data_IF_440546628592
#
_entry.id   IF_440546628592
#
_cell.length_a   1.000
_cell.length_b   1.000
_cell.length_c   1.000
_cell.angle_alpha   90.00
_cell.angle_beta   90.00
_cell.angle_gamma   90.00
#
_symmetry.space_group_name_H-M   'P 1'
#
loop_
_entity.id
_entity.type
_entity.pdbx_description
1 polymer ?
#
# COMPACT_ATOMS: atom_id res chain seq x y z
N UNK A 1 -12.08 10.70 12.39
CA UNK A 1 -11.60 12.50 12.03
C UNK A 1 -11.07 12.94 11.23
N UNK A 2 -9.63 12.75 10.58
CA UNK A 2 -9.00 13.12 9.74
C UNK A 2 -9.30 12.80 8.02
N UNK A 3 -9.71 11.50 7.82
CA UNK A 3 -10.45 11.02 6.68
C UNK A 3 -11.86 11.53 6.78
N UNK A 4 -12.42 11.74 7.33
CA UNK A 4 -13.96 12.66 7.34
C UNK A 4 -13.57 13.70 6.35
N UNK A 5 -12.13 14.82 7.42
CA UNK A 5 -11.62 15.91 6.60
C UNK A 5 -11.55 15.93 5.52
N UNK A 6 -10.60 15.27 5.30
CA UNK A 6 -10.10 15.13 3.78
C UNK A 6 -10.82 14.48 2.86
N UNK A 7 -12.12 14.19 2.77
CA UNK A 7 -13.02 13.88 2.26
C UNK A 7 -13.54 14.82 2.18
N UNK A 8 -13.87 15.12 2.43
CA UNK A 8 -14.95 16.69 2.73
C UNK A 8 -14.62 17.76 1.71
N UNK A 9 -13.19 18.58 1.87
CA UNK A 9 -12.41 18.64 1.50
C UNK A 9 -12.05 18.21 -0.07
N UNK A 10 -12.21 17.10 -0.59
CA UNK A 10 -11.53 16.45 -1.90
C UNK A 10 -13.15 16.58 -2.54
N UNK A 11 -14.34 16.12 -2.11
CA UNK A 11 -15.25 15.53 -2.60
C UNK A 11 -14.98 14.05 -3.00
N UNK A 12 -13.97 13.42 -2.17
CA UNK A 12 -13.80 12.32 -3.10
C UNK A 12 -14.79 10.99 -2.47
N UNK A 13 -15.03 10.15 -3.82
CA UNK A 13 -16.07 8.95 -3.54
C UNK A 13 -15.98 8.51 -2.51
N UNK A 14 -14.84 7.96 -1.66
CA UNK A 14 -14.27 7.29 -0.68
C UNK A 14 -12.97 7.23 -0.14
N UNK A 15 -13.18 7.03 1.64
CA UNK A 15 -11.37 8.10 1.71
C UNK A 15 -11.61 5.96 2.51
N UNK A 16 -10.23 5.87 2.72
CA UNK A 16 -10.07 4.44 3.95
C UNK A 16 -9.15 5.05 4.50
N UNK A 17 -9.14 4.65 5.78
CA UNK A 17 -7.58 4.66 6.69
C UNK A 17 -7.46 3.00 7.37
N UNK A 18 -6.38 2.79 7.32
CA UNK A 18 -6.15 1.30 8.25
C UNK A 18 -5.21 1.85 8.98
N UNK A 19 -4.72 1.41 10.24
CA UNK A 19 -3.51 1.23 11.34
C UNK A 19 -3.34 0.08 11.58
N UNK A 20 -2.04 -0.58 11.54
CA UNK A 20 -2.25 -2.05 11.83
C UNK A 20 -0.27 -2.05 12.92
N UNK A 21 -0.61 -2.58 13.99
CA UNK A 21 0.97 -2.75 14.66
C UNK A 21 1.86 -3.87 13.62
N UNK A 22 2.76 -3.46 13.32
CA UNK A 22 3.63 -4.41 12.55
C UNK A 22 3.89 -6.09 12.83
N UNK A 23 4.38 -5.99 14.48
CA UNK A 23 5.04 -7.15 14.88
C UNK A 23 3.90 -7.97 15.09
N UNK A 24 2.18 -7.55 15.43
CA UNK A 24 1.50 -8.60 15.61
C UNK A 24 0.64 -8.98 14.69
N UNK A 25 -0.04 -7.91 13.37
CA UNK A 25 -0.99 -8.06 12.54
C UNK A 25 -2.10 -7.12 13.33
N UNK A 26 -2.12 -6.69 14.95
CA UNK A 26 -2.80 -6.45 15.13
C UNK A 26 -4.04 -4.97 14.59
N UNK A 27 -4.94 -4.62 14.01
CA UNK A 27 -5.58 -3.43 13.39
C UNK A 27 -5.99 -2.82 14.53
N UNK A 28 -5.34 -1.84 14.27
CA UNK A 28 -5.86 -0.80 15.66
C UNK A 28 -6.96 0.27 15.57
N UNK A 29 -6.83 -0.02 14.19
CA UNK A 29 -7.88 1.20 13.02
C UNK A 29 -8.48 0.85 11.97
N UNK A 30 -9.13 0.60 11.73
CA UNK A 30 -10.53 0.18 10.15
C UNK A 30 -11.40 1.33 9.89
N UNK A 31 -11.19 2.37 9.18
CA UNK A 31 -11.95 3.09 9.09
C UNK A 31 -12.12 4.14 7.59
N UNK A 32 -13.76 3.99 7.53
CA UNK A 32 -14.15 4.48 5.84
C UNK A 32 -14.72 5.53 6.34
N UNK A 33 -14.77 6.44 5.21
CA UNK A 33 -15.99 7.84 4.98
C UNK A 33 -16.19 7.80 3.62
N UNK A 34 -17.86 8.09 3.01
CA UNK A 34 -18.82 7.88 4.54
C UNK A 34 -18.87 6.85 5.19
N UNK A 35 -19.25 6.93 6.38
CA UNK A 35 -19.64 6.14 6.88
C UNK A 35 -21.03 5.69 7.87
N UNK A 36 -21.17 4.62 8.73
CA UNK A 36 -22.65 5.42 9.01
C UNK A 36 -22.76 5.16 10.52
N UNK A 37 -23.47 5.49 11.49
CA UNK A 37 -23.73 5.65 12.61
C UNK A 37 -24.54 3.82 13.14
N UNK A 38 -24.38 2.91 13.40
CA UNK A 38 -24.85 1.63 13.89
C UNK A 38 -26.08 2.16 14.36
N UNK A 39 -26.74 2.95 15.36
CA UNK A 39 -27.53 3.26 15.97
C UNK A 39 -28.80 3.40 15.09
N UNK A 40 -28.59 4.11 14.02
CA UNK A 40 -29.20 4.64 13.14
C UNK A 40 -29.47 4.24 11.56
N UNK A 41 -29.05 2.89 11.53
CA UNK A 41 -28.73 2.00 10.42
C UNK A 41 -29.99 2.25 9.23
N UNK A 42 -31.34 1.85 9.57
CA UNK A 42 -32.35 2.07 8.56
C UNK A 42 -32.66 3.25 8.08
N UNK A 43 -31.78 4.64 8.53
CA UNK A 43 -32.23 5.96 8.37
C UNK A 43 -31.19 6.07 6.97
N UNK A 44 -30.21 5.14 6.52
CA UNK A 44 -28.92 5.57 5.72
C UNK A 44 -29.82 4.93 4.05
N UNK A 45 -29.77 5.50 3.27
CA UNK A 45 -30.74 5.05 1.56
C UNK A 45 -29.73 4.37 0.57
N UNK A 46 -28.17 4.79 1.15
CA UNK A 46 -27.13 4.55 0.40
C UNK A 46 -26.53 2.97 1.17
N UNK A 47 -26.78 2.09 0.46
CA UNK A 47 -25.82 0.77 1.03
C UNK A 47 -24.67 0.34 0.97
N UNK A 48 -23.48 1.44 0.12
CA UNK A 48 -22.14 1.54 0.31
C UNK A 48 -21.82 2.03 1.17
N UNK A 49 -22.24 2.69 2.13
CA UNK A 49 -21.87 3.18 3.55
C UNK A 49 -21.68 2.17 4.34
N UNK A 50 -22.78 0.99 4.58
CA UNK A 50 -22.63 -0.22 5.03
C UNK A 50 -21.34 -1.23 4.54
N UNK A 51 -20.84 -0.71 3.66
CA UNK A 51 -19.59 -1.73 3.13
C UNK A 51 -18.22 -1.23 3.70
N UNK A 52 -17.31 -2.06 4.44
CA UNK A 52 -16.06 -1.86 4.77
C UNK A 52 -15.28 -1.59 3.73
N UNK A 53 -14.86 -0.81 3.17
CA UNK A 53 -14.12 -0.43 1.84
C UNK A 53 -12.84 -1.54 1.74
N UNK A 54 -12.10 -0.89 3.16
CA UNK A 54 -10.87 -1.50 3.02
C UNK A 54 -10.55 -2.97 3.10
N UNK A 55 -11.95 -3.67 2.99
CA UNK A 55 -11.71 -5.15 2.67
C UNK A 55 -12.69 -5.37 1.47
N UNK A 56 -13.37 -4.62 1.17
CA UNK A 56 -14.05 -5.28 0.13
C UNK A 56 -13.92 -4.29 -1.29
N UNK A 57 -13.00 -3.24 -1.46
CA UNK A 57 -12.96 -2.53 -2.42
C UNK A 57 -11.14 -2.93 -2.74
N UNK A 58 -11.33 -3.47 -4.16
CA UNK A 58 -10.74 -3.44 -4.63
C UNK A 58 -9.51 -2.66 -6.02
N UNK A 59 -9.09 -2.44 -5.66
CA UNK A 59 -7.94 -1.07 -6.28
C UNK A 59 -6.48 -1.77 -6.76
N UNK A 60 -6.27 -1.16 -7.95
CA UNK A 60 -5.14 -0.91 -8.47
C UNK A 60 -4.08 -0.29 -7.19
N UNK A 61 -2.96 -1.04 -6.62
CA UNK A 61 -2.09 -0.51 -5.49
C UNK A 61 -1.26 0.74 -6.23
N UNK A 62 -0.80 0.39 -7.41
CA UNK A 62 0.02 1.60 -8.52
C UNK A 62 1.05 1.69 -7.77
N UNK A 63 2.32 2.97 -7.61
CA UNK A 63 3.32 3.24 -7.07
C UNK A 63 3.46 2.43 -5.62
N UNK A 64 2.21 2.03 -4.79
CA UNK A 64 2.59 1.48 -3.14
C UNK A 64 3.09 0.17 -3.39
N UNK A 65 3.10 -0.38 -4.88
CA UNK A 65 3.59 -1.82 -5.05
C UNK A 65 4.81 -2.10 -5.26
N UNK A 66 5.71 -0.91 -5.37
CA UNK A 66 7.01 -1.12 -6.07
C UNK A 66 8.21 -1.92 -5.25
N UNK A 67 7.31 -1.07 -3.68
CA UNK A 67 8.41 -1.66 -2.59
C UNK A 67 8.15 -3.08 -2.21
N UNK A 68 7.31 -3.47 -2.74
CA UNK A 68 6.87 -5.15 -2.46
C UNK A 68 7.87 -5.96 -3.49
N UNK A 69 7.94 -4.97 -4.94
CA UNK A 69 8.50 -5.96 -6.14
C UNK A 69 9.63 -5.84 -6.02
N UNK A 70 10.46 -4.07 -5.28
CA UNK A 70 12.06 -4.49 -5.80
C UNK A 70 12.44 -5.02 -4.36
N UNK A 71 11.73 -5.70 -3.21
CA UNK A 71 12.45 -6.56 -2.28
C UNK A 71 12.84 -7.83 -2.85
N UNK A 72 11.75 -8.30 -4.01
CA UNK A 72 12.24 -9.50 -4.34
C UNK A 72 13.28 -9.40 -5.13
N UNK A 73 13.40 -8.40 -6.38
CA UNK A 73 14.37 -8.10 -6.86
C UNK A 73 15.62 -8.24 -6.23
N UNK A 74 15.77 -7.87 -5.11
CA UNK A 74 17.17 -7.34 -4.35
C UNK A 74 16.95 -8.63 -4.13
N UNK A 75 16.03 -9.85 -3.18
CA UNK A 75 16.03 -10.67 -2.64
C UNK A 75 16.63 -11.84 -3.08
N UNK A 76 16.11 -11.92 -4.53
CA UNK A 76 16.33 -12.83 -5.61
C UNK A 76 17.62 -12.46 -5.97
N UNK A 77 18.42 -11.70 -6.06
CA UNK A 77 19.59 -11.11 -7.16
C UNK A 77 19.29 -10.07 -8.29
N UNK A 78 18.36 -10.32 -8.68
CA UNK A 78 18.10 -10.14 -10.28
C UNK A 78 18.54 -8.43 -10.33
N UNK A 79 18.75 -7.58 -9.32
CA UNK A 79 18.83 -6.67 -9.05
C UNK A 79 19.75 -6.41 -7.98
N UNK A 80 20.79 -4.96 -7.94
CA UNK A 80 21.98 -4.56 -7.00
C UNK A 80 21.74 -3.42 -7.18
N UNK A 81 22.48 -3.29 -5.80
CA UNK A 81 21.77 -1.83 -5.04
C UNK A 81 22.85 -0.54 -6.22
N UNK A 82 23.62 -1.34 -6.65
CA UNK A 82 24.69 -0.27 -7.62
C UNK A 82 23.97 -0.08 -9.06
N UNK A 83 23.28 -0.63 -9.91
CA UNK A 83 22.88 -1.21 -10.95
C UNK A 83 21.94 0.11 -11.12
N UNK A 84 22.16 0.41 -12.14
CA UNK A 84 21.32 1.57 -13.01
C UNK A 84 20.26 1.66 -14.20
N UNK A 85 19.69 2.41 -14.49
CA UNK A 85 18.83 2.83 -15.35
C UNK A 85 18.59 4.21 -15.83
N UNK A 86 18.12 4.38 -17.06
CA UNK A 86 17.84 5.49 -17.51
C UNK A 86 16.35 5.79 -17.77
N UNK A 87 16.17 7.26 -17.59
CA UNK A 87 14.64 7.49 -17.37
C UNK A 87 14.49 8.79 -18.18
N UNK A 88 13.97 8.99 -19.15
CA UNK A 88 13.50 10.12 -20.04
C UNK A 88 12.14 10.33 -19.95
N UNK A 89 11.59 9.98 -19.10
CA UNK A 89 10.57 10.72 -18.78
C UNK A 89 9.15 9.99 -19.69
N UNK A 90 9.29 9.23 -20.96
CA UNK A 90 8.99 8.72 -21.32
C UNK A 90 9.08 7.33 -22.19
N UNK A 91 8.81 6.08 -22.69
CA UNK A 91 9.58 5.15 -23.21
C UNK A 91 8.80 4.10 -23.85
N UNK A 92 9.22 3.34 -24.76
CA UNK A 92 8.29 2.43 -25.19
C UNK A 92 8.70 1.05 -25.17
N UNK A 93 8.16 0.46 -24.88
CA UNK A 93 8.51 -0.95 -24.91
C UNK A 93 7.93 -2.17 -25.54
N UNK A 94 8.26 -2.42 -26.66
CA UNK A 94 7.77 -3.69 -27.41
C UNK A 94 6.00 -2.59 -27.78
N UNK A 95 5.71 -1.44 -28.26
CA UNK A 95 4.89 -0.97 -28.47
C UNK A 95 3.80 -0.59 -27.26
N UNK A 96 4.12 -0.91 -26.10
CA UNK A 96 3.37 0.04 -25.01
C UNK A 96 4.08 0.85 -24.28
N UNK A 97 3.80 2.46 -24.31
CA UNK A 97 4.52 3.01 -23.71
C UNK A 97 4.30 3.67 -22.48
N UNK A 98 5.15 3.57 -21.63
CA UNK A 98 5.32 3.87 -19.97
C UNK A 98 5.86 5.28 -19.98
N UNK A 99 5.25 5.95 -18.83
CA UNK A 99 5.02 7.39 -19.15
C UNK A 99 5.83 7.94 -17.52
N UNK A 100 6.26 8.21 -17.08
CA UNK A 100 6.92 9.02 -15.84
C UNK A 100 6.45 10.54 -15.59
N UNK A 101 6.38 10.96 -14.32
CA UNK A 101 5.87 12.62 -13.85
C UNK A 101 7.05 13.36 -14.33
N UNK A 102 8.23 12.83 -14.50
CA UNK A 102 9.19 13.57 -15.41
C UNK A 102 10.05 13.11 -15.58
N UNK A 103 11.14 13.25 -16.33
CA UNK A 103 13.07 12.99 -16.73
C UNK A 103 13.63 13.30 -15.52
N UNK A 104 13.83 11.39 -14.80
CA UNK A 104 14.76 11.61 -13.48
C UNK A 104 16.26 11.20 -14.07
N UNK A 105 16.43 10.78 -15.91
CA UNK A 105 17.98 10.59 -15.62
C UNK A 105 18.36 9.36 -15.40
N UNK A 106 19.31 9.62 -14.50
CA UNK A 106 19.87 8.33 -14.40
C UNK A 106 19.43 7.79 -12.78
N UNK A 107 18.88 6.67 -12.45
CA UNK A 107 17.99 6.31 -11.24
C UNK A 107 18.45 4.82 -11.54
N UNK A 108 18.71 4.16 -9.68
CA UNK A 108 19.35 3.42 -9.28
C UNK A 108 18.30 2.88 -8.74
N UNK A 109 17.96 1.55 -7.74
CA UNK A 109 16.93 0.74 -7.14
C UNK A 109 16.22 1.84 -6.13
N UNK A 110 17.33 2.69 -5.21
CA UNK A 110 17.05 3.72 -4.29
C UNK A 110 16.20 4.67 -4.63
N UNK A 111 16.76 5.81 -5.79
CA UNK A 111 15.82 6.46 -6.41
C UNK A 111 14.78 6.23 -7.32
N UNK A 112 14.42 4.89 -7.66
CA UNK A 112 13.30 4.66 -8.29
C UNK A 112 12.40 4.38 -7.02
N UNK A 113 12.60 4.05 -5.98
CA UNK A 113 11.67 4.07 -4.80
C UNK A 113 11.50 5.40 -4.52
N UNK A 114 12.64 6.19 -4.22
CA UNK A 114 12.53 7.61 -3.77
C UNK A 114 11.61 8.42 -4.35
N UNK A 115 12.37 8.78 -5.72
CA UNK A 115 11.29 9.40 -7.33
C UNK A 115 10.03 8.62 -7.35
N UNK A 116 9.80 7.53 -7.09
CA UNK A 116 8.36 6.83 -7.44
C UNK A 116 8.64 6.27 -9.10
N UNK A 117 10.02 6.43 -9.80
CA UNK A 117 10.06 6.01 -11.41
C UNK A 117 9.47 5.05 -11.74
N UNK A 118 8.60 4.91 -12.70
CA UNK A 118 8.20 3.94 -13.38
C UNK A 118 9.13 3.11 -14.55
N UNK A 119 9.29 3.88 -15.29
CA UNK A 119 10.57 3.66 -16.61
C UNK A 119 11.30 2.55 -15.75
N UNK A 120 12.47 3.04 -14.88
CA UNK A 120 13.31 2.13 -13.84
C UNK A 120 12.75 1.11 -13.40
N UNK A 121 11.36 1.47 -12.72
CA UNK A 121 10.47 0.05 -12.41
C UNK A 121 10.65 -0.90 -13.16
N UNK A 122 9.98 -0.55 -14.53
CA UNK A 122 9.96 -1.55 -15.47
C UNK A 122 10.45 -2.03 -15.88
N UNK A 123 12.55 -1.41 -15.87
CA UNK A 123 13.39 -2.23 -16.81
C UNK A 123 13.90 -3.28 -15.50
N UNK A 124 13.55 -2.82 -14.31
CA UNK A 124 13.83 -3.53 -13.28
C UNK A 124 13.35 -4.72 -13.15
N UNK A 125 11.71 -4.76 -12.99
CA UNK A 125 10.95 -6.01 -13.11
C UNK A 125 10.87 -6.58 -14.77
N UNK A 126 11.43 -6.21 -15.95
CA UNK A 126 11.91 -7.29 -16.53
C UNK A 126 12.50 -8.22 -16.75
N UNK A 127 13.53 -8.60 -15.77
CA UNK A 127 14.15 -9.47 -15.47
C UNK A 127 14.08 -10.54 -14.86
N UNK A 128 11.96 -10.20 -14.50
CA UNK A 128 11.20 -11.07 -13.89
C UNK A 128 10.30 -12.26 -15.03
N UNK A 129 10.77 -13.23 -14.57
CA UNK A 129 9.52 -14.14 -15.65
C UNK A 129 8.35 -14.05 -14.81
N UNK A 130 7.37 -14.57 -16.00
CA UNK A 130 5.67 -14.57 -15.27
C UNK A 130 5.63 -15.38 -14.44
N UNK A 131 6.23 -16.26 -14.26
CA UNK A 131 6.03 -17.38 -13.19
C UNK A 131 6.64 -16.68 -11.58
N UNK A 132 7.72 -15.57 -11.48
CA UNK A 132 8.43 -15.49 -10.85
C UNK A 132 7.93 -13.99 -10.30
N UNK A 133 6.84 -13.06 -11.23
CA UNK A 133 5.84 -12.47 -11.08
C UNK A 133 4.55 -12.72 -9.99
N UNK A 134 4.36 -14.21 -10.52
CA UNK A 134 2.88 -14.73 -9.76
C UNK A 134 3.36 -15.26 -8.71
N UNK A 135 4.46 -15.46 -8.26
CA UNK A 135 5.52 -16.21 -7.16
C UNK A 135 5.63 -15.16 -6.13
N UNK A 136 6.00 -13.90 -6.79
CA UNK A 136 5.79 -12.41 -5.75
C UNK A 136 4.14 -12.46 -4.90
N UNK A 137 3.76 -12.44 -6.00
CA UNK A 137 1.80 -11.87 -5.64
C UNK A 137 1.35 -13.01 -4.73
N UNK A 138 2.12 -14.52 -4.80
CA UNK A 138 1.59 -15.39 -4.17
C UNK A 138 2.28 -15.85 -2.35
N UNK A 139 3.40 -15.30 -2.51
CA UNK A 139 4.23 -15.46 -1.36
C UNK A 139 3.13 -13.94 -0.42
N UNK A 140 3.03 -13.15 -1.35
CA UNK A 140 2.23 -11.99 -0.16
C UNK A 140 0.87 -12.14 0.15
N UNK A 141 0.51 -13.07 -0.02
CA UNK A 141 -0.89 -14.10 0.09
C UNK A 141 -1.92 -13.20 -1.10
N UNK A 142 -1.50 -12.38 -1.88
CA UNK A 142 -2.43 -11.99 -2.74
C UNK A 142 -3.56 -12.89 -3.79
N UNK A 143 -4.68 -12.75 -4.05
CA UNK A 143 -5.88 -13.20 -4.90
C UNK A 143 -6.26 -14.55 -3.78
N UNK A 144 -6.14 -14.24 -2.63
CA UNK A 144 -7.27 -14.84 -1.46
C UNK A 144 -7.03 -13.66 -0.57
N UNK A 145 -8.58 -14.48 0.40
CA UNK A 145 -8.66 -13.32 1.65
C UNK A 145 -7.27 -13.55 2.53
N UNK A 146 -7.30 -12.67 3.08
CA UNK A 146 -6.47 -12.70 4.38
C UNK A 146 -6.37 -13.61 5.65
N UNK A 147 -8.02 -14.14 5.77
CA UNK A 147 -8.27 -14.55 6.54
C UNK A 147 -8.67 -14.10 7.94
N UNK A 148 -9.26 -12.68 7.67
CA UNK A 148 -9.50 -11.59 9.10
C UNK A 148 -11.11 -11.87 9.11
N UNK A 149 -11.37 -12.05 11.13
CA UNK A 149 -12.41 -12.33 11.31
C UNK A 149 -13.70 -11.19 11.18
N UNK A 150 -13.67 -10.85 9.89
CA UNK A 150 -14.84 -9.45 9.55
C UNK A 150 -15.40 -10.33 8.36
N UNK A 151 -16.91 -9.90 7.78
CA UNK A 151 -17.31 -10.29 6.88
C UNK A 151 -16.85 -9.34 5.90
N UNK A 152 -17.19 -9.98 4.40
CA UNK A 152 -17.31 -8.93 3.59
C UNK A 152 -15.86 -8.73 2.79
N UNK A 153 -14.58 -9.45 3.03
CA UNK A 153 -13.69 -9.55 2.53
C UNK A 153 -13.16 -10.09 1.16
N UNK A 154 -12.55 -9.03 0.54
CA UNK A 154 -12.58 -9.76 -1.31
C UNK A 154 -10.91 -10.33 -1.50
N UNK A 155 -10.97 -11.62 -2.31
CA UNK A 155 -9.56 -12.17 -2.35
C UNK A 155 -8.76 -11.35 -3.68
N UNK A 156 -9.54 -10.16 -3.94
CA UNK A 156 -8.38 -9.54 -4.73
C UNK A 156 -8.21 -9.99 -6.45
N UNK A 157 -7.63 -9.21 -7.40
CA UNK A 157 -7.16 -9.94 -8.62
C UNK A 157 -5.97 -10.05 -9.27
N UNK A 158 -5.74 -11.17 -9.19
CA UNK A 158 -4.39 -11.86 -9.82
C UNK A 158 -4.55 -12.88 -11.00
N UNK A 159 -3.93 -12.33 -12.03
CA UNK A 159 -3.50 -13.13 -13.29
C UNK A 159 -2.40 -14.73 -12.82
N UNK A 160 -3.06 -15.47 -13.69
CA UNK A 160 -2.50 -16.62 -13.25
C UNK A 160 -0.89 -16.50 -14.61
N UNK A 161 -0.31 -17.28 -14.57
CA UNK A 161 1.57 -17.07 -15.68
C UNK A 161 0.91 -16.95 -16.85
N UNK A 162 0.46 -17.67 -17.22
CA UNK A 162 -0.37 -18.66 -18.52
C UNK A 162 -0.76 -17.49 -19.16
N UNK A 163 -1.71 -16.75 -18.45
CA UNK A 163 -2.99 -15.61 -18.84
C UNK A 163 -2.30 -14.14 -18.82
N UNK A 164 -1.34 -13.55 -18.50
CA UNK A 164 -0.28 -12.87 -18.46
C UNK A 164 0.02 -12.42 -19.75
N UNK A 165 0.23 -11.34 -20.33
CA UNK A 165 0.45 -10.80 -21.96
C UNK A 165 1.91 -10.08 -21.66
N UNK A 166 2.86 -9.66 -22.65
CA UNK A 166 3.88 -9.02 -22.87
C UNK A 166 3.64 -8.04 -21.92
N UNK A 167 2.69 -7.07 -21.79
CA UNK A 167 2.17 -5.72 -21.42
C UNK A 167 2.25 -6.19 -19.32
N UNK A 168 1.94 -7.15 -19.38
CA UNK A 168 1.65 -7.63 -17.30
C UNK A 168 3.01 -7.74 -17.11
N UNK A 169 4.17 -7.72 -17.85
CA UNK A 169 5.54 -7.84 -17.53
C UNK A 169 6.13 -6.25 -17.00
N UNK A 170 5.78 -5.55 -17.87
CA UNK A 170 5.49 -3.90 -17.69
C UNK A 170 4.74 -3.27 -16.47
N UNK A 171 3.92 -3.76 -16.36
CA UNK A 171 2.53 -2.77 -15.80
C UNK A 171 2.25 -3.49 -14.31
N UNK A 172 2.66 -4.99 -13.99
CA UNK A 172 2.50 -5.23 -12.76
C UNK A 172 3.54 -4.82 -11.57
N UNK A 173 5.00 -4.98 -12.06
CA UNK A 173 6.14 -4.10 -11.72
C UNK A 173 5.56 -2.70 -11.01
N UNK A 174 4.84 -1.82 -11.32
CA UNK A 174 4.59 -0.43 -11.20
C UNK A 174 3.03 -0.13 -10.51
N UNK A 175 2.49 -1.72 -10.57
CA UNK A 175 1.24 -1.65 -9.30
C UNK A 175 0.25 -2.03 -10.32
N UNK A 176 0.02 -2.18 -11.49
CA UNK A 176 -1.05 -2.07 -12.53
C UNK A 176 -1.36 -3.32 -12.69
N UNK A 177 -2.77 -3.85 -13.50
CA UNK A 177 -3.48 -5.09 -13.93
C UNK A 177 -3.55 -6.02 -12.74
N UNK A 178 -3.19 -5.64 -11.35
CA UNK A 178 -3.40 -6.22 -10.37
C UNK A 178 -4.51 -5.57 -9.25
N UNK A 179 -5.63 -6.15 -8.85
CA UNK A 179 -6.48 -5.67 -7.78
C UNK A 179 -6.13 -6.31 -6.54
N UNK A 180 -5.98 -5.46 -5.54
CA UNK A 180 -5.74 -6.24 -3.98
C UNK A 180 -6.55 -4.68 -3.20
N UNK A 181 -7.39 -5.20 -2.22
CA UNK A 181 -7.74 -5.09 -1.17
C UNK A 181 -6.65 -4.18 -0.48
N UNK A 182 -7.34 -3.03 0.31
CA UNK A 182 -5.90 -2.01 1.13
C UNK A 182 -5.83 -3.12 1.79
N UNK A 183 -6.69 -4.07 3.58
CA UNK A 183 -6.05 -4.85 4.09
C UNK A 183 -4.99 -5.88 3.60
N UNK A 184 -5.29 -6.18 2.34
CA UNK A 184 -3.89 -7.02 1.79
C UNK A 184 -2.54 -6.68 1.75
N UNK A 185 -2.96 -5.15 0.78
CA UNK A 185 -1.65 -4.21 0.61
C UNK A 185 -1.00 -3.87 1.93
N UNK A 186 -1.67 -4.17 3.34
CA UNK A 186 -1.35 -3.57 4.52
C UNK A 186 -0.49 -4.54 5.48
N UNK A 187 -0.97 -5.67 4.98
CA UNK A 187 -0.63 -7.18 5.60
C UNK A 187 0.51 -7.15 4.87
N UNK A 188 0.95 -7.27 3.74
CA UNK A 188 2.04 -7.38 2.56
C UNK A 188 3.08 -6.25 3.36
N UNK A 189 2.90 -5.16 3.39
CA UNK A 189 3.89 -4.30 3.98
C UNK A 189 4.46 -4.37 5.75
N UNK A 190 3.81 -5.33 6.11
CA UNK A 190 4.27 -6.30 7.36
C UNK A 190 5.66 -6.83 7.06
N UNK A 191 5.92 -7.32 5.90
CA UNK A 191 7.01 -8.71 5.30
C UNK A 191 8.46 -7.17 5.66
N UNK A 192 7.97 -6.04 5.21
CA UNK A 192 9.29 -4.75 5.22
C UNK A 192 9.13 -4.28 6.56
N UNK A 193 8.35 -4.20 7.62
CA UNK A 193 8.30 -4.10 8.70
C UNK A 193 8.64 -4.65 9.55
N UNK A 194 8.44 -5.98 9.22
CA UNK A 194 8.82 -7.05 10.21
C UNK A 194 9.98 -7.31 10.24
N UNK A 195 10.91 -6.88 9.34
CA UNK A 195 12.48 -8.15 9.39
C UNK A 195 12.29 -8.78 8.45
N UNK A 196 11.21 -9.17 7.37
CA UNK A 196 10.99 -9.83 6.38
C UNK A 196 9.70 -10.96 6.62
N UNK A 197 9.55 -11.02 7.71
CA UNK A 197 8.44 -11.84 8.47
C UNK A 197 7.16 -11.41 7.94
N UNK A 198 6.22 -11.92 7.47
CA UNK A 198 4.53 -11.55 7.09
C UNK A 198 3.48 -11.89 7.81
N UNK A 199 3.09 -10.80 8.37
CA UNK A 199 1.94 -11.19 9.73
C UNK A 199 0.26 -11.29 9.48
N UNK A 200 -0.24 -12.46 9.75
CA UNK A 200 -1.79 -11.84 9.50
C UNK A 200 -2.49 -11.63 10.02
N UNK A 201 -3.10 -10.29 9.94
CA UNK A 201 -4.31 -9.80 10.04
C UNK A 201 -4.83 -9.57 11.43
N UNK A 202 -5.43 -9.41 12.59
CA UNK A 202 -5.86 -9.58 13.97
C UNK A 202 -6.82 -8.33 14.30
N UNK A 203 -7.94 -8.58 14.50
CA UNK A 203 -9.05 -8.14 14.89
C UNK A 203 -9.41 -8.27 16.55
N UNK A 204 -9.38 -9.50 17.07
CA UNK A 204 -9.82 -9.89 18.17
C UNK A 204 -8.84 -10.22 19.31
N UNK A 205 -8.28 -9.57 19.99
CA UNK A 205 -7.03 -10.23 21.03
C UNK A 205 -7.18 -10.69 22.04
N UNK A 206 -8.19 -10.89 22.35
CA UNK A 206 -8.60 -11.30 23.50
C UNK A 206 -10.83 -11.57 24.10
N UNK A 207 -11.12 -12.40 24.22
CA UNK A 207 -12.75 -12.65 24.77
C UNK A 207 -12.44 -12.24 26.47
N UNK A 208 -13.37 -11.53 26.83
CA UNK A 208 -13.39 -11.71 28.21
C UNK A 208 -14.62 -11.62 28.87
N UNK A 209 -15.00 -12.29 29.90
CA UNK A 209 -16.15 -12.39 30.44
C UNK A 209 -16.09 -12.16 32.46
N UNK A 210 -17.09 -11.33 32.89
CA UNK A 210 -17.13 -10.67 34.03
C UNK A 210 -15.54 -10.39 34.03
N UNK A 211 -15.39 -9.08 33.08
CA UNK A 211 -13.66 -8.06 33.22
C UNK A 211 -12.70 -9.21 33.65
N UNK A 212 -12.96 -10.54 33.57
CA UNK A 212 -11.11 -11.62 33.50
C UNK A 212 -11.49 -11.91 32.18
N UNK A 213 -10.30 -12.20 31.51
CA UNK A 213 -10.05 -12.51 30.22
C UNK A 213 -10.27 -14.65 30.18
N UNK A 214 -10.89 -14.60 29.83
CA UNK A 214 -11.04 -15.91 29.16
C UNK A 214 -10.79 -17.03 28.01
N UNK A 215 -9.94 -16.21 26.93
CA UNK A 215 -9.24 -16.76 26.03
C UNK A 215 -8.94 -15.58 25.62
N UNK A 216 -7.47 -15.73 24.79
CA UNK A 216 -6.18 -15.11 24.42
C UNK A 216 -6.14 -15.76 23.02
N UNK A 217 -6.49 -14.55 21.94
CA UNK A 217 -6.62 -15.31 20.60
C UNK A 217 -5.14 -14.89 19.68
N UNK A 218 -4.12 -16.09 19.83
CA UNK A 218 -2.76 -16.19 19.08
C UNK A 218 -2.48 -15.05 18.19
N UNK A 219 -1.16 -14.64 18.41
CA UNK A 219 -0.64 -13.67 16.87
C UNK A 219 -0.41 -14.88 15.45
N UNK A 220 -0.99 -14.74 14.62
CA UNK A 220 -0.43 -15.90 13.35
C UNK A 220 0.66 -15.04 12.83
N UNK A 221 1.86 -15.21 13.10
CA UNK A 221 2.98 -15.41 12.57
C UNK A 221 2.61 -16.10 10.91
N UNK A 222 3.01 -15.28 9.89
CA UNK A 222 3.36 -16.03 8.82
C UNK A 222 4.93 -16.43 8.19
N UNK A 223 5.50 -16.71 7.13
CA UNK A 223 6.44 -17.35 6.70
C UNK A 223 8.19 -16.09 6.47
N UNK A 224 8.44 -15.98 6.32
CA UNK A 224 9.77 -15.59 6.48
C UNK A 224 10.11 -14.64 4.93
N UNK A 225 9.11 -14.00 3.79
CA UNK A 225 9.34 -13.76 2.65
C UNK A 225 10.58 -13.30 1.77
N UNK A 226 11.67 -12.38 2.86
CA UNK A 226 13.04 -11.79 2.22
C UNK A 226 13.66 -11.70 3.74
N UNK A 227 14.89 -11.51 3.91
CA UNK A 227 16.05 -11.58 4.43
C UNK A 227 15.81 -10.28 5.38
N UNK A 228 15.91 -9.42 6.70
CA UNK A 228 16.20 -8.62 7.47
C UNK A 228 16.70 -7.78 6.88
N UNK A 229 18.23 -8.27 6.19
CA UNK A 229 18.85 -7.58 5.28
C UNK A 229 17.96 -6.57 4.12
N UNK A 230 17.24 -7.66 3.51
CA UNK A 230 16.32 -6.82 2.36
C UNK A 230 15.47 -6.00 2.96
N UNK A 231 14.54 -6.79 3.96
CA UNK A 231 13.62 -5.71 4.54
C UNK A 231 14.20 -4.60 5.08
N UNK A 232 15.50 -4.36 5.69
CA UNK A 232 15.64 -3.03 6.08
C UNK A 232 16.30 -1.97 4.77
N UNK A 233 17.32 -2.86 3.96
CA UNK A 233 17.28 -2.18 2.54
C UNK A 233 16.04 -1.12 2.07
N UNK A 234 14.90 -1.68 2.20
CA UNK A 234 13.60 -1.60 1.22
C UNK A 234 13.26 -0.46 1.86
N UNK A 235 13.31 -0.86 3.52
CA UNK A 235 12.79 0.02 4.50
C UNK A 235 13.54 1.85 4.66
N UNK A 236 14.64 1.88 4.60
CA UNK A 236 15.72 2.44 4.36
C UNK A 236 15.27 3.40 2.59
N UNK A 237 15.01 2.62 1.32
CA UNK A 237 14.85 3.65 0.16
C UNK A 237 13.14 4.32 0.83
N UNK A 238 12.00 3.43 1.16
CA UNK A 238 11.14 4.44 1.51
C UNK A 238 11.04 5.31 2.71
N UNK A 239 12.03 5.66 3.52
CA UNK A 239 12.40 6.33 4.52
C UNK A 239 12.63 7.93 3.34
N UNK A 240 13.70 7.47 2.52
CA UNK A 240 14.45 8.65 1.67
C UNK A 240 13.02 8.77 1.08
N UNK A 241 11.70 8.56 0.91
CA UNK A 241 10.63 8.94 0.17
C UNK A 241 10.42 9.99 0.72
N UNK A 242 10.21 9.94 2.42
CA UNK A 242 9.80 10.90 3.59
C UNK A 242 10.81 11.72 3.21
N UNK A 243 11.84 11.64 3.44
CA UNK A 243 13.19 12.89 3.48
C UNK A 243 13.05 13.52 2.76
N UNK A 244 13.28 12.84 1.42
CA UNK A 244 13.57 13.92 0.23
C UNK A 244 12.85 13.44 -0.96
N UNK A 245 11.93 12.55 -0.93
CA UNK A 245 11.01 12.07 -2.02
C UNK A 245 9.68 12.80 -2.25
N UNK A 246 9.22 11.87 -3.01
CA UNK A 246 7.30 12.25 -3.12
C UNK A 246 6.89 12.49 -1.97
N UNK A 247 7.10 11.96 -0.52
CA UNK A 247 6.45 11.96 0.77
C UNK A 247 6.67 12.55 1.62
N UNK A 248 7.32 13.54 1.02
CA UNK A 248 8.37 14.94 1.79
C UNK A 248 7.02 15.80 2.85
N UNK A 249 5.81 15.78 2.89
CA UNK A 249 4.51 16.31 3.07
C UNK A 249 4.77 15.23 4.52
N UNK A 250 4.88 13.94 4.44
CA UNK A 250 4.56 13.10 5.75
C UNK A 250 5.60 13.49 6.69
N UNK A 251 6.71 14.23 6.70
CA UNK A 251 8.20 14.08 7.40
C UNK A 251 6.88 14.66 8.76
N UNK A 252 7.91 13.83 10.14
CA UNK A 252 7.69 14.35 11.16
C UNK A 252 8.88 14.49 11.98
N UNK A 253 9.62 16.09 11.95
CA UNK A 253 11.02 16.34 13.02
C UNK A 253 10.91 15.13 14.08
N UNK A 254 12.30 14.55 13.80
CA UNK A 254 13.09 13.50 15.15
C UNK A 254 12.11 12.83 14.95
N UNK A 255 11.01 11.54 14.06
CA UNK A 255 10.51 10.74 14.23
C UNK A 255 11.14 9.82 12.78
N UNK A 256 11.01 8.56 12.87
CA UNK A 256 11.36 7.50 11.72
C UNK A 256 10.17 7.79 11.58
N UNK A 257 9.42 7.66 10.11
CA UNK A 257 8.45 7.66 9.36
C UNK A 257 9.22 6.79 7.87
N UNK A 258 9.05 5.81 7.40
CA UNK A 258 9.35 5.61 6.30
C UNK A 258 7.69 5.39 5.45
N UNK A 259 7.97 6.00 4.04
CA UNK A 259 6.48 5.43 3.39
C UNK A 259 6.47 5.55 1.65
N UNK A 260 5.58 5.41 0.57
CA UNK A 260 5.51 5.07 -0.03
C UNK A 260 4.14 5.95 -0.94
N UNK A 261 4.42 7.15 -1.97
CA UNK A 261 3.20 7.41 -2.61
C UNK A 261 2.65 6.38 -3.91
N UNK A 262 1.16 6.55 -3.75
CA UNK A 262 0.48 5.91 -4.85
C UNK A 262 -0.28 6.91 -5.68
N UNK A 263 -0.61 7.01 -7.39
CA UNK A 263 -1.55 7.67 -7.53
C UNK A 263 -1.94 6.46 -8.53
N UNK A 264 -3.16 6.12 -8.68
CA UNK A 264 -3.36 4.76 -9.94
C UNK A 264 -4.38 5.61 -10.52
N UNK A 265 -4.40 5.30 -11.61
CA UNK A 265 -5.51 5.53 -12.70
C UNK A 265 -6.69 4.55 -12.88
N UNK A 266 -7.67 4.82 -12.47
CA UNK A 266 -8.86 3.52 -12.88
C UNK A 266 -9.72 3.87 -14.23
N UNK A 267 -9.55 2.53 -14.61
CA UNK A 267 -10.47 2.47 -15.98
C UNK A 267 -11.91 2.99 -15.65
N UNK A 268 -12.66 3.74 -16.40
CA UNK A 268 -14.22 3.72 -16.39
C UNK A 268 -14.58 3.31 -17.11
N UNK A 269 -15.59 1.95 -17.02
CA UNK A 269 -15.75 1.02 -18.18
C UNK A 269 -16.97 2.13 -18.70
N UNK A 270 -18.07 2.68 -18.09
CA UNK A 270 -18.60 3.41 -18.78
C UNK A 270 -18.43 4.79 -19.81
N UNK A 271 -17.25 4.92 -19.40
CA UNK A 271 -16.51 5.94 -20.44
C UNK A 271 -15.29 4.80 -21.27
N UNK A 272 -15.05 3.99 -21.25
CA UNK A 272 -14.16 3.40 -21.51
C UNK A 272 -12.61 3.79 -21.68
N UNK A 273 -12.08 4.58 -21.19
CA UNK A 273 -10.96 5.42 -20.76
C UNK A 273 -10.27 5.30 -18.96
N UNK A 274 -9.45 5.85 -18.86
CA UNK A 274 -8.61 5.92 -17.21
C UNK A 274 -9.54 7.71 -17.02
N UNK A 275 -10.15 7.88 -16.54
CA UNK A 275 -10.98 9.28 -16.07
C UNK A 275 -11.02 9.34 -14.85
N UNK A 276 -10.57 8.56 -13.97
CA UNK A 276 -10.66 8.64 -12.56
C UNK A 276 -9.25 8.38 -11.41
N UNK A 277 -9.04 8.22 -10.77
CA UNK A 277 -7.52 8.09 -10.08
C UNK A 277 -8.13 8.07 -8.40
N UNK A 278 -7.15 6.91 -7.91
CA UNK A 278 -7.08 6.91 -6.71
C UNK A 278 -5.58 7.34 -6.05
N UNK A 279 -5.54 8.15 -4.81
CA UNK A 279 -4.88 8.74 -4.50
C UNK A 279 -4.14 7.86 -3.12
N UNK A 280 -2.95 7.41 -3.14
CA UNK A 280 -3.08 6.84 -1.15
C UNK A 280 -1.26 7.21 -1.12
N UNK A 281 -1.32 6.54 0.15
CA UNK A 281 0.31 6.59 1.19
C UNK A 281 -0.02 5.47 1.89
N UNK A 282 0.99 4.94 1.42
CA UNK A 282 1.52 3.57 3.02
C UNK A 282 2.68 4.24 3.98
N UNK A 283 2.54 4.61 4.95
CA UNK A 283 3.87 4.75 6.34
C UNK A 283 3.90 3.80 7.35
N UNK A 284 5.30 3.51 7.26
CA UNK A 284 5.58 2.73 8.50
C UNK A 284 6.41 3.65 9.30
N UNK A 285 5.52 3.74 10.50
CA UNK A 285 5.82 4.61 11.52
C UNK A 285 6.65 4.08 12.51
N UNK A 286 8.17 4.55 12.88
CA UNK A 286 8.97 3.30 14.59
C UNK A 286 8.78 4.56 15.33
N UNK A 287 7.59 4.31 16.69
CA UNK A 287 6.91 4.95 17.95
C UNK A 287 8.68 5.09 18.64
N UNK A 288 9.18 6.05 18.59
CA UNK A 288 10.91 6.02 19.63
C UNK A 288 10.46 5.87 20.59
N UNK A 289 9.49 5.62 21.70
CA UNK A 289 9.51 5.35 22.92
C UNK A 289 9.71 3.74 23.08
N UNK A 290 8.29 3.46 22.43
CA UNK A 290 7.98 1.88 22.26
C UNK A 290 8.79 1.18 21.67
N UNK A 291 9.40 1.51 20.55
CA UNK A 291 10.21 1.19 19.24
C UNK A 291 9.21 0.45 18.34
N UNK A 292 8.09 -0.17 18.59
CA UNK A 292 6.86 -0.96 17.93
C UNK A 292 6.61 -0.22 16.51
N UNK A 293 6.41 -0.77 15.48
CA UNK A 293 6.24 -0.11 14.25
C UNK A 293 4.63 -0.67 13.94
N UNK A 294 4.22 0.51 13.45
CA UNK A 294 3.12 1.23 13.02
C UNK A 294 2.90 0.91 11.39
N UNK A 295 1.73 0.21 10.54
CA UNK A 295 1.90 0.28 9.22
C UNK A 295 0.24 1.18 9.02
N UNK A 296 0.17 2.66 8.62
CA UNK A 296 -0.35 3.80 8.18
C UNK A 296 -0.68 3.45 6.99
N UNK A 297 -2.00 3.44 6.50
CA UNK A 297 -2.59 3.19 5.00
C UNK A 297 -3.69 4.39 4.58
N UNK A 298 -3.23 5.25 4.17
CA UNK A 298 -5.00 5.79 3.40
C UNK A 298 -5.32 5.82 1.71
N UNK A 299 -5.88 5.77 1.29
CA UNK A 299 -6.64 5.92 0.50
C UNK A 299 -7.73 7.10 0.14
N UNK A 300 -7.66 7.42 -1.20
CA UNK A 300 -8.60 8.32 -1.20
C UNK A 300 -9.04 8.68 -2.75
N UNK A 301 -10.36 7.96 -2.70
CA UNK A 301 -11.08 7.34 -4.18
C UNK A 301 -11.74 8.65 -4.79
N UNK A 302 -11.12 8.29 -5.70
CA UNK A 302 -11.95 9.48 -6.92
C UNK A 302 -12.05 10.95 -6.60
N UNK A 303 -10.78 11.62 -5.90
CA UNK A 303 -11.00 13.31 -5.33
C UNK A 303 -11.42 14.12 -6.54
N UNK A 304 -11.88 15.21 -6.38
CA UNK A 304 -12.80 16.08 -7.23
C UNK A 304 -11.75 17.41 -7.08
N UNK A 305 -10.65 16.99 -7.29
CA UNK A 305 -9.86 18.19 -7.06
C UNK A 305 -8.76 18.23 -7.79
N UNK A 306 -8.03 19.18 -8.72
CA UNK A 306 -6.97 19.54 -9.77
C UNK A 306 -5.45 18.98 -8.83
N UNK A 307 -5.09 18.33 -10.10
CA UNK A 307 -3.52 17.60 -9.43
C UNK A 307 -3.67 16.65 -7.85
N UNK A 308 -4.62 15.95 -8.01
CA UNK A 308 -4.28 15.31 -7.01
C UNK A 308 -3.38 13.98 -7.10
N UNK A 309 -2.43 13.81 -5.79
CA UNK A 309 -1.77 12.90 -5.85
C UNK A 309 -1.70 12.11 -4.37
N UNK A 310 -0.93 11.26 -4.42
CA UNK A 310 -0.71 10.64 -2.97
C UNK A 310 0.20 11.64 -1.97
N UNK A 311 1.36 12.19 -3.07
CA UNK A 311 1.99 13.27 -1.53
C UNK A 311 1.43 14.33 -1.09
N UNK A 312 0.10 14.39 -2.17
CA UNK A 312 -0.71 15.93 -1.71
C UNK A 312 -1.61 15.77 -0.64
N UNK A 313 -2.07 14.48 -1.00
CA UNK A 313 -3.50 14.11 -0.77
C UNK A 313 -3.65 13.63 0.87
N UNK A 314 -2.83 12.25 0.33
CA UNK A 314 -2.70 11.46 1.83
C UNK A 314 -1.98 11.11 2.64
N UNK A 315 -0.37 11.60 1.82
CA UNK A 315 0.28 11.72 2.70
C UNK A 315 0.51 12.74 4.20
N UNK A 316 -0.23 14.12 4.03
CA UNK A 316 -1.05 14.84 4.92
C UNK A 316 -1.94 13.95 6.07
N UNK A 317 -2.79 13.27 5.76
CA UNK A 317 -3.56 12.75 6.57
C UNK A 317 -2.47 11.20 7.15
N UNK A 318 -1.67 10.54 6.59
CA UNK A 318 -1.02 10.06 7.43
C UNK A 318 0.14 10.82 8.50
N UNK A 319 0.45 11.75 7.96
CA UNK A 319 1.12 12.32 8.81
C UNK A 319 0.47 12.31 10.36
N UNK A 320 -0.70 13.15 9.81
CA UNK A 320 -1.95 13.45 11.38
C UNK A 320 -2.02 11.80 12.42
N UNK A 321 -2.33 11.36 11.35
CA UNK A 321 -2.37 9.53 12.19
C UNK A 321 -1.32 9.38 12.76
N UNK A 322 -0.25 9.78 12.30
CA UNK A 322 1.21 8.88 13.18
C UNK A 322 1.19 10.41 14.14
N UNK A 323 1.14 11.49 14.16
CA UNK A 323 1.25 12.19 15.32
C UNK A 323 0.47 11.66 16.47
N UNK A 324 -1.27 11.30 16.57
CA UNK A 324 -2.21 10.67 16.93
C UNK A 324 -1.75 9.81 17.95
N UNK A 325 -1.10 8.71 17.07
CA UNK A 325 -0.11 7.24 17.38
C UNK A 325 0.58 8.04 18.39
N UNK A 326 1.68 8.54 18.21
CA UNK A 326 2.74 9.37 18.86
C UNK A 326 2.29 9.87 20.41
N UNK A 327 1.34 10.48 20.35
CA UNK A 327 0.47 11.35 21.61
C UNK A 327 -0.47 10.18 22.70
N UNK A 328 -0.39 8.85 21.96
CA UNK A 328 -1.27 7.69 22.61
C UNK A 328 -0.50 7.00 23.36
N UNK A 329 0.55 6.34 22.99
CA UNK A 329 2.09 5.80 23.52
C UNK A 329 3.29 6.14 24.19
#
# INVERSE_FOLDING_TARGET
>A
EEIKAVQQETQAKNTTALVMEAETGDLLAIENYPSFNPNFFTSYKDNEVFRNSALSYIDEPGSTFKPLVMAFLMQWGKIKEKDSFKCHGLENFGGFTIRDEGVHGEVNPRSIITRSCNIGMVHAGQTLLKKELYEILTLYGFGKPTGISLPGEEKGIIRLPEKMTARSKLSIPIGQEIGLTSLQLVTAYTAIANQGKIMHPRIVKHIEYNGKVVETLPIKEGEHLISPKTAQLILSYMEDVVLKGTGRVAQIPGVFLAGKTGTAQIFDFSQKKYAKLNTSFIGILKHPTTQKKYIIYVVIRNPQVKEASGGRLAAPVVKKIAQHILDLF
#
